data_IF_961924369466
#
_entry.id   IF_961924369466
#
_cell.length_a   1.000
_cell.length_b   1.000
_cell.length_c   1.000
_cell.angle_alpha   90.00
_cell.angle_beta   90.00
_cell.angle_gamma   90.00
#
_symmetry.space_group_name_H-M   'P 1'
#
loop_
_entity.id
_entity.type
_entity.pdbx_description
1 polymer ?
#
# COMPACT_ATOMS: atom_id res chain seq x y z
N UNK A 1 23.78 -51.72 -21.02
CA UNK A 1 22.81 -50.24 -20.47
C UNK A 1 24.13 -49.03 -20.96
N UNK A 2 23.72 -48.48 -21.30
CA UNK A 2 24.39 -47.62 -22.29
C UNK A 2 25.03 -45.77 -21.33
N UNK A 3 26.16 -46.11 -20.96
CA UNK A 3 26.76 -45.10 -20.27
C UNK A 3 26.09 -44.01 -20.87
N UNK A 4 25.92 -43.42 -22.00
CA UNK A 4 25.23 -41.87 -22.45
C UNK A 4 23.59 -42.24 -22.07
N UNK A 5 23.15 -43.06 -21.83
CA UNK A 5 21.98 -42.76 -21.21
C UNK A 5 21.45 -43.04 -19.74
N UNK A 6 22.49 -43.29 -18.95
CA UNK A 6 22.68 -42.99 -17.49
C UNK A 6 23.19 -41.75 -17.13
N UNK A 7 23.98 -41.03 -18.37
CA UNK A 7 24.44 -39.95 -18.12
C UNK A 7 23.16 -38.74 -18.09
N UNK A 8 22.79 -39.02 -19.39
CA UNK A 8 21.31 -38.11 -19.50
C UNK A 8 20.24 -38.08 -18.74
N UNK A 9 19.96 -39.11 -18.02
CA UNK A 9 19.17 -39.14 -17.09
C UNK A 9 19.70 -38.92 -15.63
N UNK A 10 20.65 -39.33 -15.10
CA UNK A 10 21.71 -38.01 -14.42
C UNK A 10 21.31 -36.77 -13.97
N UNK A 11 21.66 -36.44 -15.56
CA UNK A 11 21.81 -34.71 -15.54
C UNK A 11 20.15 -34.39 -15.53
N UNK A 12 18.96 -35.26 -16.25
CA UNK A 12 17.92 -35.01 -16.36
C UNK A 12 17.41 -34.50 -14.67
N UNK A 13 17.99 -35.86 -13.42
CA UNK A 13 17.87 -35.75 -12.30
C UNK A 13 18.10 -34.68 -11.34
N UNK A 14 19.38 -34.34 -11.73
CA UNK A 14 20.34 -32.98 -11.11
C UNK A 14 19.60 -31.96 -11.66
N UNK A 15 18.93 -31.16 -12.56
CA UNK A 15 18.10 -30.02 -13.40
C UNK A 15 16.64 -30.65 -12.26
N UNK A 16 16.15 -31.50 -12.58
CA UNK A 16 14.76 -31.68 -11.83
C UNK A 16 15.04 -30.93 -10.15
N UNK A 17 15.64 -31.71 -10.02
CA UNK A 17 16.26 -31.40 -7.87
C UNK A 17 16.79 -29.97 -8.06
N UNK A 18 17.29 -29.38 -8.95
CA UNK A 18 17.96 -27.73 -8.62
C UNK A 18 16.16 -26.66 -9.15
N UNK A 19 15.41 -27.32 -10.01
CA UNK A 19 14.44 -26.55 -10.24
C UNK A 19 13.28 -26.53 -9.09
N UNK A 20 13.66 -27.96 -7.99
CA UNK A 20 12.35 -27.93 -6.88
C UNK A 20 13.07 -26.85 -5.65
N UNK A 21 14.28 -26.63 -5.73
CA UNK A 21 14.92 -25.84 -4.78
C UNK A 21 14.97 -24.19 -4.82
N UNK A 22 14.28 -23.97 -5.57
CA UNK A 22 14.07 -22.74 -6.32
C UNK A 22 12.53 -22.35 -6.21
N UNK A 23 12.08 -23.32 -5.43
CA UNK A 23 10.57 -22.92 -5.06
C UNK A 23 9.99 -22.97 -3.81
N UNK A 24 10.56 -23.83 -2.85
CA UNK A 24 10.47 -23.48 -1.52
C UNK A 24 10.62 -22.28 -0.74
N UNK A 25 10.73 -21.18 -1.39
CA UNK A 25 11.16 -20.01 0.26
C UNK A 25 9.77 -19.42 0.46
N UNK A 26 9.14 -18.88 -0.32
CA UNK A 26 7.62 -18.00 -0.71
C UNK A 26 6.57 -19.16 -0.22
N UNK A 27 6.87 -20.50 -0.43
CA UNK A 27 5.66 -21.23 -0.20
C UNK A 27 5.89 -21.63 1.31
N UNK A 28 6.84 -21.53 2.19
CA UNK A 28 7.42 -21.40 3.48
C UNK A 28 6.85 -20.98 4.10
N UNK A 29 6.94 -19.06 3.92
CA UNK A 29 6.68 -17.92 4.60
C UNK A 29 4.86 -18.05 4.39
N UNK A 30 4.65 -18.60 3.38
CA UNK A 30 2.55 -18.50 2.94
C UNK A 30 2.04 -19.86 4.40
N UNK A 31 2.83 -20.38 4.45
CA UNK A 31 2.04 -21.37 5.20
C UNK A 31 2.56 -21.13 6.54
N UNK A 32 3.53 -20.47 7.16
CA UNK A 32 3.74 -19.70 8.14
C UNK A 32 2.80 -18.63 8.68
N UNK A 33 2.90 -17.41 7.83
CA UNK A 33 1.40 -17.03 7.98
C UNK A 33 0.05 -17.71 8.19
N UNK A 34 0.08 -18.73 7.09
CA UNK A 34 -1.13 -19.36 8.06
C UNK A 34 -1.83 -19.91 8.85
N UNK A 35 -0.43 -20.69 9.44
CA UNK A 35 -0.18 -21.09 10.87
C UNK A 35 -0.54 -20.27 12.18
N UNK A 36 -0.24 -18.92 11.77
CA UNK A 36 -0.02 -17.82 12.78
C UNK A 36 -1.23 -17.45 12.64
N UNK A 37 -2.12 -16.97 11.64
CA UNK A 37 -3.11 -17.07 11.40
C UNK A 37 -4.27 -17.64 12.21
N UNK A 38 -4.58 -18.83 11.81
CA UNK A 38 -5.21 -20.00 12.27
C UNK A 38 -5.45 -19.81 13.75
N UNK A 39 -4.05 -19.92 14.41
CA UNK A 39 -3.68 -19.58 16.02
C UNK A 39 -4.10 -18.67 16.35
N UNK A 40 -4.63 -17.66 15.75
CA UNK A 40 -5.41 -16.57 16.70
C UNK A 40 -4.41 -15.70 17.41
N UNK A 41 -3.00 -15.70 17.10
CA UNK A 41 -2.05 -15.16 17.98
C UNK A 41 -2.30 -13.77 18.28
N UNK A 42 -1.75 -12.74 19.46
CA UNK A 42 -1.79 -11.80 19.51
C UNK A 42 -1.57 -11.35 18.75
N UNK A 43 -1.96 -9.82 17.85
CA UNK A 43 -0.71 -9.22 17.66
C UNK A 43 0.38 -8.41 18.09
N UNK A 44 -0.08 -8.47 19.53
CA UNK A 44 0.76 -7.69 20.58
C UNK A 44 2.72 -8.96 20.73
N UNK A 45 2.52 -10.12 20.76
CA UNK A 45 3.02 -10.89 21.03
C UNK A 45 3.80 -11.28 19.41
N UNK A 46 3.58 -10.66 18.58
CA UNK A 46 4.37 -10.82 16.95
C UNK A 46 5.30 -10.30 16.89
N UNK A 47 6.73 -10.06 16.50
CA UNK A 47 7.70 -9.72 16.01
C UNK A 47 7.50 -9.08 14.32
N UNK A 48 8.50 -8.25 13.65
CA UNK A 48 8.13 -7.85 12.38
C UNK A 48 7.77 -9.15 11.58
N UNK A 49 8.92 -10.21 11.34
CA UNK A 49 9.16 -11.03 10.51
C UNK A 49 7.95 -12.06 10.69
N UNK A 50 7.55 -12.51 12.29
CA UNK A 50 5.91 -12.90 11.98
C UNK A 50 4.79 -12.56 11.41
N UNK A 51 5.03 -10.73 11.40
CA UNK A 51 4.01 -10.10 10.83
C UNK A 51 4.06 -10.19 9.30
N UNK A 52 5.39 -10.02 8.29
CA UNK A 52 5.45 -10.12 7.33
C UNK A 52 5.14 -11.34 6.90
N UNK A 53 5.17 -12.58 7.07
CA UNK A 53 4.58 -13.58 6.77
C UNK A 53 3.09 -13.87 7.05
N UNK A 54 2.39 -13.45 7.68
CA UNK A 54 0.84 -13.22 7.90
C UNK A 54 0.68 -12.34 7.06
N UNK A 55 1.72 -11.24 6.44
CA UNK A 55 1.23 -10.03 5.35
C UNK A 55 1.10 -10.83 3.85
N UNK A 56 2.17 -11.82 3.73
CA UNK A 56 2.36 -12.52 2.87
C UNK A 56 1.19 -13.39 2.41
N UNK A 57 0.80 -14.22 3.44
CA UNK A 57 -0.55 -15.00 3.41
C UNK A 57 -1.21 -14.43 3.64
N UNK A 58 -1.85 -13.35 3.77
CA UNK A 58 -2.80 -12.43 2.95
C UNK A 58 -3.34 -11.59 2.33
N UNK A 59 -1.36 -11.45 1.49
CA UNK A 59 -1.64 -10.52 0.07
C UNK A 59 -1.94 -12.04 -1.12
N UNK A 60 -1.29 -13.33 -0.65
CA UNK A 60 -1.59 -14.64 -1.66
C UNK A 60 -2.71 -14.92 -2.02
N UNK A 61 -3.94 -14.68 -0.63
CA UNK A 61 -5.31 -14.76 -0.67
C UNK A 61 -5.91 -13.67 -1.15
N UNK A 62 -5.11 -12.72 -1.38
CA UNK A 62 -6.11 -11.61 -2.10
C UNK A 62 -5.51 -11.47 -3.74
N UNK A 63 -4.71 -11.91 -4.18
CA UNK A 63 -3.55 -11.64 -5.49
C UNK A 63 -2.95 -13.02 -5.73
N UNK A 64 -3.44 -13.96 -5.86
CA UNK A 64 -2.86 -15.33 -6.06
C UNK A 64 -2.00 -14.97 -7.06
N UNK A 65 -0.37 -15.72 -6.85
CA UNK A 65 0.40 -16.38 -7.64
C UNK A 65 1.34 -15.32 -8.32
N UNK A 66 0.95 -15.49 -9.70
CA UNK A 66 1.76 -14.51 -10.32
C UNK A 66 0.82 -13.05 -10.80
N UNK A 67 -0.31 -12.65 -9.66
CA UNK A 67 -0.53 -11.89 -9.51
C UNK A 67 -0.08 -10.85 -8.01
N UNK A 68 0.44 -11.33 -7.49
CA UNK A 68 1.46 -10.94 -6.20
C UNK A 68 2.59 -10.67 -6.46
N UNK A 69 3.01 -11.38 -7.21
CA UNK A 69 4.55 -10.67 -8.03
C UNK A 69 4.38 -9.39 -8.69
N UNK A 70 2.97 -9.65 -9.90
CA UNK A 70 3.15 -8.48 -10.63
C UNK A 70 2.98 -6.92 -10.03
N UNK A 71 2.22 -7.39 -8.34
CA UNK A 71 2.06 -5.87 -7.85
C UNK A 71 3.70 -5.55 -7.47
N UNK A 72 4.10 -6.20 -6.97
CA UNK A 72 5.72 -6.12 -6.17
C UNK A 72 6.07 -5.61 -7.63
N UNK A 73 6.29 -5.81 -8.57
CA UNK A 73 7.36 -5.71 -9.80
C UNK A 73 6.43 -4.12 -9.99
N UNK A 74 5.06 -3.80 -10.00
CA UNK A 74 4.40 -2.20 -10.69
C UNK A 74 4.54 -1.59 -9.13
N UNK A 75 4.30 -1.56 -8.04
CA UNK A 75 5.02 -1.19 -7.19
C UNK A 75 6.48 -0.43 -6.87
N UNK A 76 7.49 -1.37 -7.40
CA UNK A 76 8.92 -0.97 -7.30
C UNK A 76 9.57 -1.93 -6.68
N UNK A 77 8.75 -2.84 -5.96
CA UNK A 77 9.28 -3.47 -4.72
C UNK A 77 9.83 -5.13 -5.29
N UNK A 78 11.04 -4.64 -4.41
CA UNK A 78 11.65 -6.20 -4.69
C UNK A 78 11.53 -7.21 -4.00
N UNK A 79 11.45 -8.74 -4.22
CA UNK A 79 11.40 -9.68 -3.23
C UNK A 79 12.78 -9.43 -1.95
N UNK A 80 12.37 -10.09 -0.65
CA UNK A 80 12.93 -10.02 0.04
C UNK A 80 13.71 -8.52 0.55
N UNK A 81 13.16 -7.41 -0.11
CA UNK A 81 14.01 -6.27 0.47
C UNK A 81 13.52 -5.30 1.45
N UNK A 82 14.02 -4.51 1.93
CA UNK A 82 13.59 -4.01 3.63
C UNK A 82 11.98 -3.51 3.35
N UNK A 83 11.34 -2.82 1.83
CA UNK A 83 10.66 -2.12 1.42
C UNK A 83 9.65 -3.04 1.33
N UNK A 84 9.77 -4.52 0.87
CA UNK A 84 8.57 -5.73 0.86
C UNK A 84 8.44 -6.47 2.17
N UNK A 85 9.46 -6.47 3.08
CA UNK A 85 9.29 -6.92 4.62
C UNK A 85 8.02 -5.47 4.97
N UNK A 86 8.34 -4.45 4.75
CA UNK A 86 7.21 -2.92 5.24
C UNK A 86 5.93 -3.17 5.09
N UNK A 87 5.82 -3.46 3.43
CA UNK A 87 4.37 -3.29 2.88
C UNK A 87 3.70 -4.56 3.73
N UNK A 88 4.18 -5.97 3.69
CA UNK A 88 3.47 -7.02 4.21
C UNK A 88 3.43 -6.70 5.75
N UNK A 89 4.46 -6.28 6.31
CA UNK A 89 4.12 -5.94 7.96
C UNK A 89 2.68 -5.02 8.54
N UNK A 90 2.75 -4.24 6.97
CA UNK A 90 1.41 -2.78 7.08
C UNK A 90 0.54 -3.39 6.94
N UNK A 91 0.71 -4.92 6.00
CA UNK A 91 -1.19 -5.51 5.40
C UNK A 91 -1.51 -6.34 6.87
N UNK A 92 -0.63 -6.99 7.49
CA UNK A 92 -0.95 -7.67 8.53
C UNK A 92 -1.11 -7.14 9.56
N UNK A 93 -1.02 -5.40 9.80
CA UNK A 93 -1.48 -4.87 10.39
C UNK A 93 -2.35 -4.10 10.26
N UNK A 94 -2.90 -3.38 9.24
CA UNK A 94 -3.96 -3.43 8.79
C UNK A 94 -5.35 -5.18 8.89
N UNK A 95 -5.18 -5.36 8.37
CA UNK A 95 -6.23 -6.71 8.04
C UNK A 95 -6.26 -7.98 8.90
N UNK A 96 -4.88 -8.44 9.39
CA UNK A 96 -5.08 -9.05 11.04
C UNK A 96 -4.86 -8.24 12.15
N UNK A 97 -4.26 -7.44 12.48
CA UNK A 97 -4.57 -6.57 13.90
C UNK A 97 -5.34 -5.85 13.87
N UNK A 98 -6.90 -5.30 12.65
CA UNK A 98 -7.85 -4.86 13.01
C UNK A 98 -7.48 -3.14 12.75
N UNK A 99 -6.41 -2.35 11.79
CA UNK A 99 -6.37 -1.11 11.86
C UNK A 99 -6.28 0.03 12.95
N UNK A 100 -5.11 -0.13 13.70
CA UNK A 100 -4.72 1.93 14.74
C UNK A 100 -5.94 0.99 16.24
N UNK A 101 -6.29 -0.20 16.22
CA UNK A 101 -7.64 -0.35 17.40
C UNK A 101 -7.02 -1.07 18.37
N UNK A 102 -5.75 -1.77 18.51
CA UNK A 102 -5.97 -3.08 19.39
C UNK A 102 -4.15 -3.16 19.27
N UNK A 103 -3.44 -2.00 18.69
CA UNK A 103 -2.18 -1.87 18.79
C UNK A 103 -1.45 -0.36 19.10
N UNK A 104 -1.54 0.06 20.70
CA UNK A 104 -1.10 1.23 21.11
C UNK A 104 0.46 0.84 21.20
N UNK A 105 0.88 0.66 20.28
CA UNK A 105 2.37 0.69 20.22
C UNK A 105 3.25 1.06 18.87
N UNK A 106 2.37 0.44 18.01
CA UNK A 106 2.66 0.76 16.29
C UNK A 106 1.62 1.63 15.11
N UNK A 107 0.67 2.09 16.21
CA UNK A 107 -0.54 3.24 15.45
C UNK A 107 0.21 4.14 15.62
N UNK A 108 1.32 4.42 16.84
CA UNK A 108 1.60 6.10 16.61
C UNK A 108 2.66 6.66 15.58
N UNK A 109 3.04 5.41 14.61
CA UNK A 109 3.98 5.58 13.88
C UNK A 109 3.70 6.48 12.19
N UNK A 110 2.57 5.80 11.77
CA UNK A 110 2.15 6.06 10.33
C UNK A 110 1.10 6.04 10.30
N UNK A 111 -0.01 6.64 10.70
CA UNK A 111 -1.03 6.95 10.87
C UNK A 111 -1.72 8.58 11.80
N UNK A 112 -0.54 9.29 12.51
CA UNK A 112 -0.35 10.70 13.02
C UNK A 112 0.02 11.73 11.81
N UNK A 113 -0.51 10.88 10.41
CA UNK A 113 -0.58 11.70 9.11
C UNK A 113 -1.62 12.21 8.55
N UNK A 114 -2.55 12.91 9.87
CA UNK A 114 -3.73 14.02 10.08
C UNK A 114 -3.27 15.52 8.83
N UNK A 115 -2.30 14.98 8.02
CA UNK A 115 -1.64 16.35 7.19
C UNK A 115 -2.18 16.01 5.17
N UNK A 116 -3.58 14.75 5.89
CA UNK A 116 -4.20 15.58 4.50
C UNK A 116 -5.83 15.89 4.68
N UNK A 117 -6.00 16.23 6.22
CA UNK A 117 -6.87 17.21 6.41
C UNK A 117 -6.47 18.14 6.99
N UNK A 118 -5.53 18.92 6.43
CA UNK A 118 -4.90 20.15 7.11
C UNK A 118 -4.20 20.94 5.83
N UNK A 119 -3.99 20.23 4.75
CA UNK A 119 -3.36 20.66 3.57
C UNK A 119 -4.00 21.50 2.17
N UNK A 120 -5.58 20.68 2.50
CA UNK A 120 -6.12 21.60 1.52
C UNK A 120 -7.43 22.63 1.77
N UNK A 121 -7.34 22.66 3.02
CA UNK A 121 -7.82 23.89 3.60
C UNK A 121 -6.97 25.12 3.75
N UNK A 122 -5.89 25.30 3.68
CA UNK A 122 -4.78 26.48 3.71
C UNK A 122 -4.05 27.51 2.51
N UNK A 123 -4.56 26.76 1.06
CA UNK A 123 -3.99 27.36 0.12
C UNK A 123 -5.50 28.21 -0.73
N UNK A 124 -6.29 27.98 -0.13
CA UNK A 124 -7.89 29.23 -0.25
C UNK A 124 -7.60 30.38 0.82
N UNK A 125 -6.98 30.50 1.63
CA UNK A 125 -6.58 31.32 2.66
C UNK A 125 -5.48 32.77 2.42
N UNK A 126 -4.61 32.26 1.62
CA UNK A 126 -3.72 33.10 0.73
C UNK A 126 -4.09 34.02 -0.59
N UNK A 127 -5.00 33.56 -1.31
CA UNK A 127 -5.40 34.38 -2.63
C UNK A 127 -6.41 35.82 -2.03
N UNK A 128 -6.77 35.50 -0.66
CA UNK A 128 -8.02 36.66 -0.36
C UNK A 128 -7.03 38.17 0.82
N UNK A 129 -6.08 37.44 1.06
CA UNK A 129 -5.12 38.54 1.94
C UNK A 129 -3.79 38.57 1.58
N UNK A 130 -3.50 38.11 0.31
CA UNK A 130 -2.41 38.64 -0.23
C UNK A 130 -2.30 39.82 -1.24
N UNK A 131 -3.43 40.13 -1.79
CA UNK A 131 -3.03 40.97 -2.94
C UNK A 131 -3.21 42.87 -2.44
N UNK A 132 -3.83 42.61 -0.73
CA UNK A 132 -3.46 44.38 -0.21
C UNK A 132 -2.34 44.39 0.11
N UNK A 133 -1.64 43.93 -0.17
CA UNK A 133 -0.18 44.83 -0.17
C UNK A 133 0.93 44.65 -1.09
N UNK A 134 0.51 44.24 -2.28
CA UNK A 134 1.29 45.28 -3.49
C UNK A 134 1.00 46.86 -3.73
N UNK A 135 1.53 47.42 -2.59
CA UNK A 135 2.45 48.73 -2.52
C UNK A 135 2.74 49.10 -3.87
N UNK A 136 2.12 49.94 -4.62
CA UNK A 136 2.93 51.06 -4.56
C UNK A 136 3.43 51.44 -4.97
N UNK A 137 3.97 50.94 -6.45
CA UNK A 137 4.75 51.42 -7.41
C UNK A 137 4.89 51.22 -8.65
N UNK A 138 4.40 51.82 -10.00
CA UNK A 138 4.49 52.11 -11.51
C UNK A 138 3.43 51.34 -12.21
N UNK A 139 2.28 52.66 -12.46
CA UNK A 139 2.71 52.70 -13.61
C UNK A 139 1.53 52.27 -14.65
N UNK A 140 0.47 52.82 -14.90
CA UNK A 140 -0.24 53.10 -16.04
C UNK A 140 -1.13 51.82 -16.34
N UNK A 141 -2.43 51.65 -16.40
CA UNK A 141 -2.97 52.28 -17.16
C UNK A 141 -4.38 51.68 -18.08
N UNK A 142 -5.42 51.63 -18.30
CA UNK A 142 -6.53 51.68 -19.60
C UNK A 142 -7.17 50.33 -19.44
N UNK A 143 -8.45 50.71 -19.35
CA UNK A 143 -9.45 50.14 -19.79
C UNK A 143 -9.87 48.79 -19.68
N UNK A 144 -11.09 48.18 -19.06
CA UNK A 144 -12.30 48.57 -19.70
C UNK A 144 -13.23 47.62 -19.85
N UNK A 145 -14.63 47.09 -19.36
CA UNK A 145 -15.37 46.61 -19.74
C UNK A 145 -15.82 45.14 -19.42
N UNK A 146 -16.74 44.23 -18.64
CA UNK A 146 -17.91 44.85 -18.27
C UNK A 146 -18.87 43.41 -17.96
N UNK A 147 -19.69 43.88 -16.84
CA UNK A 147 -21.37 43.07 -16.81
C UNK A 147 -21.38 42.19 -17.70
N UNK A 148 -22.20 40.87 -17.03
CA UNK A 148 -23.38 40.43 -17.25
C UNK A 148 -23.03 38.99 -16.24
N UNK A 149 -24.08 39.00 -14.75
CA UNK A 149 -25.49 38.96 -14.73
C UNK A 149 -26.12 37.71 -15.37
N UNK A 150 -26.59 37.02 -14.48
CA UNK A 150 -27.78 36.57 -14.40
C UNK A 150 -27.79 34.68 -14.65
N UNK A 151 -29.03 34.09 -13.57
CA UNK A 151 -29.24 32.82 -13.41
C UNK A 151 -28.09 31.59 -13.08
N UNK A 152 -28.30 30.96 -11.95
CA UNK A 152 -29.77 31.02 -11.38
C UNK A 152 -30.65 29.53 -11.22
N UNK A 153 -30.34 28.61 -10.76
CA UNK A 153 -31.05 27.56 -10.43
C UNK A 153 -30.80 26.50 -10.28
N UNK A 154 -31.83 26.27 -9.05
CA UNK A 154 -31.64 25.09 -7.75
C UNK A 154 -31.75 23.78 -8.08
N UNK A 155 -31.70 22.84 -6.94
CA UNK A 155 -31.85 21.13 -6.96
C UNK A 155 -30.87 20.63 -6.29
N UNK A 156 -30.91 19.77 -5.59
CA UNK A 156 -32.18 19.55 -3.92
C UNK A 156 -32.11 18.05 -4.45
N UNK A 157 -31.23 17.42 -3.85
CA UNK A 157 -31.45 15.86 -3.44
C UNK A 157 -30.19 15.29 -2.57
N UNK A 158 -30.02 15.15 -1.67
CA UNK A 158 -30.45 14.87 -0.17
C UNK A 158 -31.01 13.52 -0.17
N UNK A 159 -30.72 12.42 -0.16
CA UNK A 159 -30.19 12.22 1.57
C UNK A 159 -30.07 10.63 1.02
N UNK A 160 -29.80 9.65 2.10
CA UNK A 160 -28.29 9.18 3.29
C UNK A 160 -28.33 7.32 3.38
N UNK A 161 -27.53 7.39 3.80
CA UNK A 161 -26.99 6.34 4.99
C UNK A 161 -27.76 4.73 5.31
N UNK A 162 -26.79 4.22 5.45
CA UNK A 162 -26.91 2.91 6.46
C UNK A 162 -28.37 2.30 7.02
N UNK A 163 -28.20 1.09 6.95
CA UNK A 163 -28.68 -0.13 7.90
C UNK A 163 -28.78 -1.30 7.22
#
# INVERSE_FOLDING_TARGET
MNTRWIALAALALLLLAVAYAASTDESDEIEEGRRLVESGVSCSSLDDEELEAIGEYLMEQMHPGASHEAMHRMMGIGDGTEAHKLFHVRIAQMHYCGGAGESDRSARGMMSGGMMQSGMGGMMGNLAGGFGRMMGGFGGGMIGGGMMSGRGMMSGAGCPMHQ
#
